data_IF_608351035390
#
_entry.id   IF_608351035390
#
_cell.length_a   1.000
_cell.length_b   1.000
_cell.length_c   1.000
_cell.angle_alpha   90.00
_cell.angle_beta   90.00
_cell.angle_gamma   90.00
#
_symmetry.space_group_name_H-M   'P 1'
#
loop_
_entity.id
_entity.type
_entity.pdbx_description
1 polymer ?
#
# COMPACT_ATOMS: atom_id res chain seq x y z
N UNK A 1 -22.32 -9.26 -6.36
CA UNK A 1 -22.95 -7.68 -4.63
C UNK A 1 -21.89 -6.87 -5.38
N UNK A 2 -22.36 -5.60 -5.08
CA UNK A 2 -21.76 -3.66 -4.90
C UNK A 2 -20.44 -4.16 -4.16
N UNK A 3 -19.34 -4.41 -4.74
CA UNK A 3 -17.80 -4.04 -3.85
C UNK A 3 -17.82 -2.76 -2.34
N UNK A 4 -17.34 -3.44 -1.35
CA UNK A 4 -17.47 -2.46 -0.28
C UNK A 4 -16.19 -2.03 -0.06
N UNK A 5 -15.47 -0.98 0.95
CA UNK A 5 -14.18 -1.11 1.00
C UNK A 5 -14.38 -0.04 2.42
N UNK A 6 -13.21 -0.97 3.07
CA UNK A 6 -13.07 -0.17 4.60
C UNK A 6 -12.49 1.68 4.30
N UNK A 7 -13.30 2.30 4.89
CA UNK A 7 -12.98 3.88 4.96
C UNK A 7 -12.21 4.28 5.91
N UNK A 8 -10.67 4.55 6.12
CA UNK A 8 -9.77 4.86 7.44
C UNK A 8 -10.79 6.36 8.03
N UNK A 9 -10.84 7.39 6.88
CA UNK A 9 -11.50 8.50 7.47
C UNK A 9 -13.16 8.61 7.93
N UNK A 10 -13.80 7.43 7.64
CA UNK A 10 -15.22 7.34 7.92
C UNK A 10 -14.76 6.23 9.40
N UNK A 11 -14.33 5.18 9.29
CA UNK A 11 -14.22 3.94 10.33
C UNK A 11 -15.01 2.69 9.84
N UNK A 12 -15.86 2.52 8.76
CA UNK A 12 -16.80 2.01 7.92
C UNK A 12 -16.32 1.17 6.84
N UNK A 13 -17.02 0.17 6.87
CA UNK A 13 -17.10 0.01 5.31
C UNK A 13 -18.15 0.37 4.34
N UNK A 14 -17.77 0.87 3.62
CA UNK A 14 -18.76 1.80 2.18
C UNK A 14 -18.85 0.76 1.00
N UNK A 15 -20.04 1.46 0.29
CA UNK A 15 -20.50 1.25 -1.08
C UNK A 15 -19.02 1.75 -2.03
N UNK A 16 -18.42 0.76 -2.60
CA UNK A 16 -17.31 1.77 -3.79
C UNK A 16 -17.95 2.51 -4.64
N UNK A 17 -18.07 3.94 -4.88
CA UNK A 17 -18.79 4.81 -5.57
C UNK A 17 -17.19 5.31 -6.29
N UNK A 18 -16.79 5.10 -7.81
CA UNK A 18 -15.92 5.71 -8.33
C UNK A 18 -16.25 7.06 -8.00
N UNK A 19 -15.10 8.28 -8.02
CA UNK A 19 -15.21 9.99 -8.85
C UNK A 19 -15.27 10.11 -9.86
N UNK A 20 -15.05 9.09 -11.08
CA UNK A 20 -15.45 9.05 -12.33
C UNK A 20 -15.95 7.73 -12.86
N UNK A 21 -16.75 7.59 -12.93
CA UNK A 21 -16.99 6.36 -14.15
C UNK A 21 -16.09 5.46 -14.72
N UNK A 22 -15.30 6.54 -15.64
CA UNK A 22 -13.99 6.01 -16.86
C UNK A 22 -13.23 5.22 -16.19
N UNK A 23 -12.03 6.15 -15.14
CA UNK A 23 -11.51 5.67 -14.16
C UNK A 23 -10.88 5.90 -12.84
N UNK A 24 -10.77 4.59 -12.22
CA UNK A 24 -10.47 4.36 -10.52
C UNK A 24 -9.19 5.32 -10.42
N UNK A 25 -8.16 6.09 -9.85
CA UNK A 25 -7.44 6.29 -9.73
C UNK A 25 -7.03 6.14 -8.01
N UNK A 26 -5.97 5.59 -8.05
CA UNK A 26 -5.16 5.18 -6.71
C UNK A 26 -3.60 5.51 -6.92
N UNK A 27 -3.89 6.50 -5.66
CA UNK A 27 -2.20 6.28 -5.05
C UNK A 27 -2.07 5.90 -3.79
N UNK A 28 -0.55 5.12 -4.44
CA UNK A 28 0.20 4.50 -2.96
C UNK A 28 1.14 4.89 -2.10
N UNK A 29 1.37 5.48 -1.35
CA UNK A 29 2.46 5.77 -0.87
C UNK A 29 3.83 4.88 -1.12
N UNK A 30 5.03 4.93 -1.29
CA UNK A 30 5.77 4.07 -1.68
C UNK A 30 6.73 4.20 -0.36
N UNK A 31 8.03 3.64 -0.68
CA UNK A 31 8.86 3.25 0.31
C UNK A 31 9.84 4.62 0.35
N UNK A 32 10.12 4.63 1.50
CA UNK A 32 11.95 5.95 1.41
C UNK A 32 12.80 4.62 0.50
N UNK A 33 13.91 4.87 0.00
CA UNK A 33 14.60 4.17 -0.82
C UNK A 33 15.90 4.19 -0.43
N UNK A 34 16.20 4.13 0.81
CA UNK A 34 17.39 3.49 1.50
C UNK A 34 18.12 2.44 2.03
N UNK A 35 17.52 1.10 1.35
CA UNK A 35 17.34 -0.04 2.42
C UNK A 35 16.70 -1.06 1.17
N UNK A 36 16.46 -2.68 1.37
CA UNK A 36 15.68 -3.61 0.53
C UNK A 36 14.21 -4.21 1.29
N UNK A 37 13.64 -3.97 0.55
CA UNK A 37 12.16 -4.58 0.63
C UNK A 37 12.09 -5.65 1.87
N UNK A 38 11.44 -5.44 3.36
CA UNK A 38 11.41 -6.36 4.11
C UNK A 38 9.68 -6.94 3.76
N UNK A 39 9.42 -7.78 4.51
CA UNK A 39 8.49 -8.97 4.12
C UNK A 39 6.61 -7.65 4.64
N UNK A 40 7.34 -6.70 5.36
CA UNK A 40 6.17 -5.51 5.69
C UNK A 40 6.02 -4.80 4.46
N UNK A 41 6.73 -4.23 3.90
CA UNK A 41 6.23 -3.93 2.10
C UNK A 41 5.64 -5.04 1.28
N UNK A 42 6.53 -5.36 1.33
CA UNK A 42 5.94 -6.82 0.22
C UNK A 42 4.48 -7.02 0.83
N UNK A 43 3.90 -7.09 2.07
CA UNK A 43 2.46 -7.03 2.24
C UNK A 43 1.56 -6.04 1.66
N UNK A 44 2.28 -4.87 1.81
CA UNK A 44 1.59 -3.46 1.24
C UNK A 44 1.15 -3.55 -0.13
N UNK A 45 2.40 -3.51 -1.03
CA UNK A 45 2.42 -3.81 -2.64
C UNK A 45 1.56 -4.95 -3.14
N UNK A 46 1.57 -6.24 -2.39
CA UNK A 46 0.82 -6.66 -2.94
C UNK A 46 -0.42 -7.00 -2.36
N UNK A 47 -0.56 -6.13 -1.56
CA UNK A 47 -2.28 -6.04 -1.05
C UNK A 47 -2.61 -5.12 -2.34
N UNK A 48 -2.17 -4.04 -2.04
CA UNK A 48 -2.54 -3.26 -3.16
C UNK A 48 -2.49 -3.40 -5.12
N UNK A 49 -1.76 -4.34 -5.40
CA UNK A 49 -1.44 -4.60 -6.92
C UNK A 49 -2.78 -5.97 -6.41
N UNK A 50 -3.30 -6.42 -5.74
CA UNK A 50 -4.68 -7.36 -5.56
C UNK A 50 -6.08 -6.59 -5.73
N UNK A 51 -5.95 -4.92 -5.30
CA UNK A 51 -6.99 -4.77 -5.37
C UNK A 51 -6.65 -4.10 -6.35
N UNK A 52 -6.08 -3.50 -7.00
CA UNK A 52 -6.12 -2.83 -8.57
C UNK A 52 -6.25 -3.76 -9.74
N UNK A 53 -5.95 -5.43 -9.15
CA UNK A 53 -6.24 -6.51 -10.26
C UNK A 53 -7.72 -6.67 -10.14
N UNK A 54 -8.24 -6.67 -9.38
CA UNK A 54 -9.64 -6.87 -8.98
C UNK A 54 -10.51 -6.00 -9.38
N UNK A 55 -10.09 -4.25 -9.23
CA UNK A 55 -10.73 -3.89 -9.79
C UNK A 55 -10.90 -3.84 -11.33
N UNK A 56 -9.79 -4.03 -12.24
CA UNK A 56 -9.32 -4.00 -13.55
C UNK A 56 -11.14 -5.65 -13.69
N UNK A 57 -10.66 -6.38 -12.89
CA UNK A 57 -11.26 -7.62 -13.14
C UNK A 57 -12.66 -7.81 -13.23
N UNK A 58 -13.34 -6.57 -12.51
CA UNK A 58 -14.61 -5.89 -12.05
C UNK A 58 -14.77 -5.00 -13.13
N UNK A 59 -14.47 -4.74 -13.88
CA UNK A 59 -14.88 -3.73 -15.47
C UNK A 59 -14.10 -2.36 -15.43
N UNK A 60 -13.52 -1.75 -14.18
CA UNK A 60 -12.62 -0.52 -14.11
C UNK A 60 -11.33 -0.10 -15.11
N UNK A 61 -11.09 0.90 -15.29
CA UNK A 61 -10.33 1.29 -16.23
C UNK A 61 -9.53 1.51 -14.68
N UNK A 62 -8.03 1.37 -14.12
CA UNK A 62 -7.48 1.99 -12.93
C UNK A 62 -6.25 2.64 -13.30
N UNK A 63 -6.16 3.98 -12.60
CA UNK A 63 -4.74 4.53 -12.40
C UNK A 63 -3.87 4.36 -11.68
N UNK A 64 -2.86 4.07 -11.71
CA UNK A 64 -2.02 3.79 -10.30
C UNK A 64 -0.98 4.69 -10.44
N UNK A 65 -0.72 5.05 -9.25
CA UNK A 65 0.28 6.27 -8.53
C UNK A 65 1.62 5.66 -7.29
N UNK A 66 2.39 5.42 -7.51
CA UNK A 66 3.14 5.15 -6.69
C UNK A 66 4.68 5.41 -6.67
N UNK A 67 5.04 6.56 -5.50
CA UNK A 67 5.83 7.26 -5.54
C UNK A 67 6.98 6.59 -5.10
N UNK A 68 8.70 6.98 -5.11
CA UNK A 68 9.80 7.00 -4.27
C UNK A 68 9.76 8.42 -3.47
N UNK A 69 10.69 7.95 -2.39
CA UNK A 69 10.81 8.81 -1.73
C UNK A 69 12.47 9.00 -2.04
N UNK A 70 13.27 9.51 -2.48
CA UNK A 70 14.94 9.28 -3.10
C UNK A 70 15.43 10.55 -2.62
N UNK A 71 14.57 11.10 -1.64
CA UNK A 71 15.36 12.20 -1.36
C UNK A 71 15.18 11.85 0.23
N UNK A 72 15.44 12.08 1.46
CA UNK A 72 15.00 11.96 2.82
C UNK A 72 16.55 11.97 3.54
N UNK A 73 16.03 11.88 5.26
CA UNK A 73 17.30 12.49 6.19
C UNK A 73 17.70 10.81 6.50
N UNK A 74 16.65 9.64 6.15
CA UNK A 74 17.40 8.31 6.17
C UNK A 74 18.26 7.76 5.33
N UNK A 75 18.07 8.45 3.77
CA UNK A 75 19.14 8.26 2.79
C UNK A 75 20.22 8.86 3.18
N UNK A 76 20.49 9.92 3.36
CA UNK A 76 21.23 11.12 3.82
C UNK A 76 22.49 9.92 4.84
N UNK A 77 21.62 9.67 6.19
CA UNK A 77 22.55 8.96 6.98
C UNK A 77 23.03 7.58 6.59
N UNK A 78 22.30 7.23 5.77
CA UNK A 78 22.31 5.75 5.10
C UNK A 78 24.05 6.27 4.19
N UNK A 79 23.63 6.76 3.37
CA UNK A 79 24.89 7.16 2.21
C UNK A 79 26.11 7.75 3.21
N UNK A 80 25.83 8.27 4.43
CA UNK A 80 27.03 8.48 5.14
C UNK A 80 27.49 7.15 5.72
N UNK A 81 27.12 6.20 5.88
CA UNK A 81 27.56 4.80 6.39
C UNK A 81 27.74 3.67 5.80
N UNK A 82 27.44 4.20 4.48
CA UNK A 82 27.74 3.20 3.57
C UNK A 82 28.94 4.17 2.31
N UNK A 83 29.67 5.17 2.76
CA UNK A 83 30.19 5.91 1.69
C UNK A 83 29.64 6.28 0.25
N UNK A 84 28.59 6.23 0.41
CA UNK A 84 27.93 6.81 -1.10
C UNK A 84 27.09 8.00 -1.18
N UNK A 85 27.10 8.12 -2.80
CA UNK A 85 26.17 9.70 -2.69
C UNK A 85 24.93 8.85 -2.80
N UNK A 86 23.95 10.24 -2.53
CA UNK A 86 22.53 9.49 -1.46
C UNK A 86 21.83 9.73 -2.67
N UNK A 87 21.82 10.31 -4.20
CA UNK A 87 21.55 9.95 -5.66
C UNK A 87 21.69 8.23 -5.71
N UNK A 88 22.84 8.26 -5.67
CA UNK A 88 23.55 6.70 -6.55
C UNK A 88 22.66 5.79 -5.35
N UNK A 89 22.94 6.31 -4.13
CA UNK A 89 22.15 4.96 -2.88
C UNK A 89 20.74 4.66 -3.13
N UNK A 90 20.05 6.04 -3.33
CA UNK A 90 18.46 5.67 -3.34
C UNK A 90 17.93 5.18 -5.28
N UNK A 91 18.93 5.43 -6.18
CA UNK A 91 19.13 4.91 -7.57
C UNK A 91 19.04 3.33 -7.25
N UNK A 92 20.08 2.92 -6.88
CA UNK A 92 20.19 1.20 -6.20
C UNK A 92 18.96 0.89 -5.72
N UNK A 93 18.67 1.44 -4.79
CA UNK A 93 17.52 0.90 -3.96
C UNK A 93 16.05 0.73 -4.50
N UNK A 94 16.01 1.98 -5.51
CA UNK A 94 14.62 2.13 -6.00
C UNK A 94 14.71 0.88 -6.90
N UNK A 95 15.69 0.48 -8.07
CA UNK A 95 15.92 -0.95 -9.02
C UNK A 95 15.76 -2.02 -7.93
N UNK A 96 16.60 -1.90 -6.88
CA UNK A 96 16.19 -3.28 -6.18
C UNK A 96 14.98 -3.88 -5.23
N UNK A 97 14.13 -2.63 -5.25
CA UNK A 97 12.74 -2.74 -4.97
C UNK A 97 11.65 -2.84 -6.10
N UNK A 98 12.21 -3.05 -7.05
CA UNK A 98 11.12 -3.05 -8.36
C UNK A 98 11.94 -4.36 -8.82
N UNK A 99 12.55 -4.87 -8.52
CA UNK A 99 13.39 -6.31 -8.99
C UNK A 99 12.52 -7.21 -8.08
N UNK A 100 12.47 -7.00 -6.60
CA UNK A 100 11.73 -7.68 -5.78
C UNK A 100 10.43 -8.12 -5.93
N UNK A 101 9.94 -6.43 -6.30
CA UNK A 101 8.60 -6.48 -6.92
C UNK A 101 8.24 -7.14 -7.70
N UNK A 102 9.09 -7.32 -8.93
CA UNK A 102 8.74 -8.03 -10.31
C UNK A 102 8.66 -9.48 -9.63
N UNK A 103 9.72 -9.97 -9.07
CA UNK A 103 10.07 -11.25 -8.53
C UNK A 103 8.74 -11.72 -7.91
N UNK A 104 8.34 -11.11 -7.25
CA UNK A 104 7.15 -10.93 -6.48
C UNK A 104 5.51 -11.04 -6.73
N UNK A 105 5.90 -10.99 -8.58
CA UNK A 105 4.59 -10.84 -9.53
C UNK A 105 3.65 -9.47 -8.88
N UNK A 106 4.13 -8.52 -8.45
CA UNK A 106 3.72 -7.49 -8.35
C UNK A 106 3.61 -6.55 -9.25
N UNK A 107 2.26 -6.19 -9.95
CA UNK A 107 2.22 -5.41 -10.97
C UNK A 107 2.77 -4.08 -10.77
N UNK A 108 3.42 -3.60 -11.81
CA UNK A 108 4.19 -2.07 -11.84
C UNK A 108 2.80 -1.33 -11.73
N UNK A 109 3.14 0.37 -10.72
CA UNK A 109 2.20 1.31 -11.49
C UNK A 109 2.49 1.89 -12.73
N UNK A 110 1.74 2.34 -12.75
CA UNK A 110 1.69 3.29 -14.43
C UNK A 110 2.07 4.53 -14.25
N UNK A 111 2.47 4.86 -12.84
CA UNK A 111 4.12 6.29 -13.10
C UNK A 111 4.54 5.52 -11.79
N UNK A 112 6.10 5.83 -11.72
CA UNK A 112 6.14 6.30 -10.41
C UNK A 112 7.30 7.57 -9.63
N UNK A 113 6.45 8.62 -9.63
CA UNK A 113 7.09 9.60 -9.55
C UNK A 113 8.53 9.59 -8.34
N UNK A 114 9.19 10.37 -8.73
CA UNK A 114 10.26 10.79 -6.84
C UNK A 114 9.90 12.13 -6.57
N UNK A 115 10.61 12.06 -5.39
CA UNK A 115 10.57 13.22 -5.05
C UNK A 115 11.30 14.22 -5.50
N UNK A 116 12.73 13.93 -5.98
CA UNK A 116 13.51 14.95 -6.30
C UNK A 116 13.15 15.58 -7.80
N UNK A 117 12.26 15.37 -8.77
CA UNK A 117 11.78 15.63 -10.06
C UNK A 117 10.62 16.54 -10.05
N UNK A 118 10.05 16.54 -8.06
CA UNK A 118 9.39 17.59 -7.77
C UNK A 118 9.19 18.73 -6.87
N UNK A 119 10.81 18.68 -6.63
CA UNK A 119 10.96 20.21 -6.06
C UNK A 119 10.38 20.95 -6.38
N UNK A 120 10.11 21.86 -7.39
CA UNK A 120 9.69 22.92 -7.87
C UNK A 120 8.05 22.93 -7.35
N UNK A 121 7.60 21.82 -7.92
CA UNK A 121 6.19 21.47 -7.37
C UNK A 121 5.88 21.58 -5.49
N UNK A 122 6.32 21.21 -5.24
CA UNK A 122 6.83 21.53 -3.63
C UNK A 122 6.92 22.74 -2.98
N UNK A 123 7.85 23.44 -3.88
CA UNK A 123 7.80 25.22 -3.30
C UNK A 123 6.89 25.76 -3.65
N UNK A 124 6.04 25.32 -4.77
CA UNK A 124 4.81 26.37 -5.30
C UNK A 124 3.86 26.18 -4.86
N UNK A 125 3.63 25.01 -3.99
CA UNK A 125 2.73 24.74 -3.11
C UNK A 125 2.54 25.36 -1.86
N UNK A 126 4.34 25.62 -1.11
CA UNK A 126 4.67 25.80 -0.09
C UNK A 126 4.30 27.17 -0.46
N UNK A 127 4.36 28.34 -1.33
CA UNK A 127 3.91 29.59 -1.77
C UNK A 127 2.57 29.51 -1.51
N UNK A 128 1.82 28.46 -2.24
CA UNK A 128 0.02 28.91 -2.30
C UNK A 128 -0.50 28.62 -1.24
N UNK A 129 0.09 27.82 -0.19
CA UNK A 129 -0.47 27.55 1.22
C UNK A 129 -0.33 28.97 1.98
N UNK A 130 1.32 29.28 1.97
CA UNK A 130 1.28 30.87 2.55
C UNK A 130 0.54 32.06 2.33
N UNK A 131 0.39 32.38 0.95
CA UNK A 131 -0.51 33.14 0.05
C UNK A 131 -2.11 32.77 0.73
N UNK A 132 -2.65 31.75 0.83
CA UNK A 132 -3.68 31.65 1.56
C UNK A 132 -4.08 31.26 3.12
N UNK A 133 -3.01 31.87 3.90
CA UNK A 133 -2.75 31.62 5.29
C UNK A 133 -2.44 30.41 6.01
N UNK A 134 -2.86 29.23 5.58
CA UNK A 134 -2.28 28.26 5.63
C UNK A 134 -0.95 27.96 6.52
N UNK A 135 0.09 28.31 5.91
CA UNK A 135 1.58 28.00 5.87
C UNK A 135 2.20 29.52 6.34
N UNK A 136 3.28 29.38 7.51
CA UNK A 136 4.23 30.50 7.36
C UNK A 136 5.71 30.09 7.88
N UNK A 137 6.32 31.15 6.83
CA UNK A 137 7.61 31.11 7.34
C UNK A 137 8.73 31.41 8.64
N UNK A 138 9.69 30.57 8.77
CA UNK A 138 10.20 31.10 10.07
C UNK A 138 11.86 30.48 10.19
N UNK A 139 12.83 31.21 10.07
CA UNK A 139 14.01 31.25 10.00
C UNK A 139 14.29 30.12 8.66
N UNK A 140 13.81 30.47 7.88
CA UNK A 140 14.68 29.72 6.10
C UNK A 140 13.37 28.45 6.17
N UNK A 141 12.31 27.76 7.49
CA UNK A 141 11.91 27.01 6.99
C UNK A 141 10.29 26.80 6.96
N UNK A 142 9.50 26.70 6.46
CA UNK A 142 8.04 27.07 6.13
C UNK A 142 7.33 25.32 6.52
N UNK A 143 6.18 26.21 7.42
CA UNK A 143 5.27 25.48 8.37
C UNK A 143 3.97 25.67 8.35
N UNK A 144 3.83 23.97 8.29
CA UNK A 144 1.95 24.56 8.17
C UNK A 144 0.94 24.52 9.58
N UNK A 145 0.18 25.63 9.44
CA UNK A 145 -0.27 25.74 10.49
C UNK A 145 -1.81 24.95 10.91
N UNK A 146 -1.32 23.93 11.65
CA UNK A 146 -2.24 22.76 12.22
C UNK A 146 -3.41 23.72 12.74
N UNK A 147 -3.81 25.03 13.37
CA UNK A 147 -4.80 25.33 13.85
C UNK A 147 -5.48 25.81 12.93
N UNK A 148 -4.98 26.52 11.26
CA UNK A 148 -5.71 26.90 10.71
C UNK A 148 -6.95 26.39 9.99
N UNK A 149 -7.09 24.70 10.40
CA UNK A 149 -8.00 23.70 9.57
C UNK A 149 -8.42 22.94 10.60
N UNK A 150 -9.73 23.13 10.51
CA UNK A 150 -10.62 21.92 10.93
C UNK A 150 -10.58 20.35 10.32
N UNK A 151 -9.91 19.57 9.63
CA UNK A 151 -9.53 18.76 9.01
C UNK A 151 -8.61 17.65 9.79
N UNK A 152 -8.04 18.71 10.55
CA UNK A 152 -6.90 17.61 11.37
C UNK A 152 -7.42 16.91 12.10
N UNK A 153 -7.02 15.69 12.64
CA UNK A 153 -7.75 14.63 13.56
C UNK A 153 -8.64 13.71 12.78
N UNK A 154 -9.05 13.74 11.50
CA UNK A 154 -10.26 13.52 10.57
C UNK A 154 -9.48 11.63 10.36
N UNK A 155 -8.51 11.98 10.29
CA UNK A 155 -8.26 10.14 9.58
C UNK A 155 -7.71 9.45 10.88
N UNK A 156 -7.40 10.23 12.02
CA UNK A 156 -7.11 9.27 13.76
C UNK A 156 -8.21 9.44 14.40
N UNK A 157 -9.44 10.13 14.14
CA UNK A 157 -10.08 10.05 14.18
C UNK A 157 -10.32 10.85 16.32
N UNK A 158 -9.44 11.96 16.55
CA UNK A 158 -8.49 12.53 17.57
C UNK A 158 -9.41 13.96 17.47
N UNK A 159 -9.27 14.68 18.36
CA UNK A 159 -8.95 16.49 18.05
C UNK A 159 -7.53 16.93 18.26
N UNK A 160 -7.58 17.64 17.78
CA UNK A 160 -5.62 17.99 18.20
C UNK A 160 -5.26 18.15 19.61
N UNK A 161 -6.13 18.24 20.22
CA UNK A 161 -5.91 18.49 22.14
C UNK A 161 -5.35 17.04 22.19
N UNK A 162 -6.05 15.90 21.55
CA UNK A 162 -6.01 14.74 22.12
C UNK A 162 -5.02 14.01 21.37
N UNK A 163 -4.05 14.49 20.42
CA UNK A 163 -3.04 14.11 19.51
C UNK A 163 -1.95 13.76 20.65
N UNK A 164 -1.90 14.96 21.74
CA UNK A 164 -0.67 15.10 22.42
C UNK A 164 -0.82 15.32 24.07
N UNK A 165 -1.02 13.67 23.93
CA UNK A 165 -1.43 12.98 25.10
C UNK A 165 0.01 12.75 25.87
N UNK A 166 0.97 12.15 25.31
CA UNK A 166 2.32 11.53 25.90
C UNK A 166 2.64 13.01 25.84
N UNK A 167 4.22 12.98 27.08
CA UNK A 167 4.99 13.90 27.73
C UNK A 167 6.15 13.96 26.91
N UNK A 168 6.45 12.47 25.82
CA UNK A 168 7.28 12.42 24.76
C UNK A 168 7.17 12.55 23.44
N UNK A 169 5.73 12.86 23.58
CA UNK A 169 5.34 13.16 22.14
C UNK A 169 5.50 14.87 22.05
N UNK A 170 5.29 15.40 22.97
CA UNK A 170 5.80 16.85 23.34
C UNK A 170 6.75 17.44 22.74
N UNK A 171 8.04 16.80 23.58
CA UNK A 171 9.34 16.84 23.41
C UNK A 171 9.79 16.52 21.81
N UNK A 172 9.50 14.96 21.47
CA UNK A 172 9.27 15.05 20.00
C UNK A 172 8.96 15.96 19.14
N UNK A 173 8.07 16.74 19.07
CA UNK A 173 7.44 17.53 18.42
C UNK A 173 7.77 19.14 18.54
N UNK A 174 8.59 19.40 19.36
CA UNK A 174 8.88 20.36 20.07
C UNK A 174 10.03 21.11 18.92
N UNK A 175 10.08 22.22 18.71
CA UNK A 175 10.62 22.88 17.56
C UNK A 175 10.26 24.57 18.51
N UNK A 176 11.17 25.70 18.47
CA UNK A 176 11.30 26.73 18.90
C UNK A 176 10.43 27.76 17.23
N UNK A 177 10.78 27.39 16.30
CA UNK A 177 10.32 27.94 15.65
C UNK A 177 8.67 27.82 15.20
N UNK A 178 8.45 26.35 15.47
CA UNK A 178 6.83 26.78 15.12
C UNK A 178 5.75 26.83 16.11
N UNK A 179 4.67 28.00 16.00
CA UNK A 179 3.74 28.39 16.47
C UNK A 179 3.13 27.83 17.61
N UNK A 180 2.94 26.39 16.74
CA UNK A 180 1.89 25.18 17.52
C UNK A 180 2.61 23.84 17.56
N UNK A 181 2.44 23.31 18.46
CA UNK A 181 3.03 21.58 18.40
C UNK A 181 3.17 20.91 17.06
N UNK A 182 1.86 21.07 17.11
CA UNK A 182 0.97 20.06 15.29
C UNK A 182 1.37 20.72 14.18
N UNK A 183 2.43 21.95 14.41
CA UNK A 183 2.64 22.51 13.18
C UNK A 183 3.81 21.48 12.62
N UNK A 184 3.43 21.31 11.16
CA UNK A 184 4.95 20.17 10.18
C UNK A 184 5.46 21.54 9.58
N UNK A 185 6.88 20.81 9.19
CA UNK A 185 7.42 21.28 8.05
C UNK A 185 6.52 21.26 6.61
N UNK A 186 6.68 21.70 5.65
CA UNK A 186 6.29 21.71 4.49
C UNK A 186 7.47 22.46 3.38
N UNK A 187 8.08 22.72 4.18
CA UNK A 187 10.18 23.14 4.01
C UNK A 187 10.62 23.28 4.95
N UNK A 188 11.89 22.45 5.26
CA UNK A 188 12.98 22.38 5.67
C UNK A 188 14.36 22.88 5.06
N UNK A 189 14.58 24.02 6.07
CA UNK A 189 16.30 24.63 6.25
C UNK A 189 17.16 22.88 6.51
N UNK A 190 18.37 23.21 5.73
CA UNK A 190 18.89 22.11 5.57
C UNK A 190 20.65 22.79 6.32
N UNK A 191 21.21 21.97 6.43
CA UNK A 191 22.76 22.29 6.83
C UNK A 191 23.67 22.27 5.44
N UNK A 192 24.78 22.92 5.63
CA UNK A 192 25.57 23.50 4.78
C UNK A 192 26.08 21.86 3.61
N UNK A 193 26.39 20.95 4.57
CA UNK A 193 26.86 19.49 4.07
C UNK A 193 25.82 18.64 3.33
N UNK A 194 24.15 19.10 3.59
CA UNK A 194 23.55 18.40 3.24
C UNK A 194 22.83 18.50 2.05
N UNK A 195 22.43 17.53 0.92
CA UNK A 195 21.60 18.02 -0.51
C UNK A 195 20.41 18.76 -0.22
N UNK A 196 20.43 19.80 -1.07
CA UNK A 196 19.52 21.11 -0.85
C UNK A 196 19.14 21.55 -2.04
N UNK A 197 18.13 22.11 -2.33
CA UNK A 197 17.77 22.93 -3.51
C UNK A 197 17.33 24.78 -2.87
N UNK A 198 17.44 25.44 -3.77
CA UNK A 198 17.21 27.19 -3.59
C UNK A 198 15.66 27.26 -3.71
N UNK A 199 15.54 27.92 -2.72
CA UNK A 199 14.53 28.52 -2.60
C UNK A 199 13.97 29.97 -2.51
N UNK A 200 12.51 30.86 -1.91
CA UNK A 200 12.60 32.19 -1.62
C UNK A 200 12.43 32.23 -0.20
N UNK A 201 12.87 31.30 0.80
CA UNK A 201 13.44 30.87 1.79
C UNK A 201 14.96 30.40 2.19
N UNK A 202 15.51 30.06 1.30
CA UNK A 202 17.27 29.47 1.10
C UNK A 202 17.09 27.97 0.96
N UNK A 203 18.43 27.63 1.29
CA UNK A 203 18.26 26.54 0.77
C UNK A 203 17.57 25.59 1.44
N UNK A 204 17.47 24.48 1.30
CA UNK A 204 16.08 23.80 1.69
C UNK A 204 15.93 22.59 1.45
N UNK A 205 14.83 21.70 1.60
CA UNK A 205 14.28 20.24 1.02
C UNK A 205 12.85 20.43 1.36
N UNK A 206 11.92 19.47 0.53
CA UNK A 206 10.37 19.23 1.08
C UNK A 206 10.51 18.87 2.33
N UNK A 207 9.16 18.87 3.28
CA UNK A 207 9.23 18.38 3.70
C UNK A 207 8.37 16.88 3.77
N UNK A 208 8.41 15.77 4.38
CA UNK A 208 7.81 14.16 3.98
C UNK A 208 6.75 14.72 3.50
N UNK A 209 5.58 14.98 3.73
CA UNK A 209 4.47 15.17 4.06
C UNK A 209 3.82 15.98 2.25
N UNK A 210 4.58 17.09 2.34
CA UNK A 210 4.62 17.69 1.28
C UNK A 210 4.44 16.84 -0.49
N UNK A 211 5.62 16.05 -0.10
CA UNK A 211 6.04 15.22 -1.63
C UNK A 211 5.16 14.29 -1.87
N UNK A 212 4.14 13.65 -0.95
CA UNK A 212 2.69 12.75 -1.61
C UNK A 212 1.74 13.98 -1.97
N UNK A 213 1.46 14.69 -1.04
CA UNK A 213 0.53 15.55 -1.09
C UNK A 213 0.23 16.47 -3.01
N UNK A 214 1.56 16.66 -3.30
CA UNK A 214 1.93 17.57 -4.72
C UNK A 214 1.49 16.36 -5.29
N UNK A 215 2.62 15.00 -5.35
CA UNK A 215 2.76 14.17 -6.24
C UNK A 215 1.23 13.55 -6.90
N UNK A 216 0.39 13.63 -5.77
CA UNK A 216 -0.82 12.97 -6.16
C UNK A 216 -1.55 13.91 -6.56
N UNK A 217 -1.59 14.93 -6.02
CA UNK A 217 -2.29 16.09 -6.82
C UNK A 217 -2.16 16.28 -8.25
N UNK A 218 -0.50 15.87 -8.79
CA UNK A 218 -0.20 16.77 -9.96
C UNK A 218 -0.95 15.44 -11.16
N UNK A 219 -0.73 14.10 -10.57
CA UNK A 219 -0.60 12.97 -11.23
C UNK A 219 -2.12 12.05 -11.28
N UNK A 220 -2.95 12.71 -10.66
CA UNK A 220 -4.31 11.64 -10.40
C UNK A 220 -5.70 12.87 -10.76
N UNK A 221 -4.89 14.11 -10.17
CA UNK A 221 -5.93 15.66 -10.19
C UNK A 221 -6.39 15.89 -8.43
N UNK A 222 -7.10 16.76 -8.54
CA UNK A 222 -7.59 17.21 -6.94
C UNK A 222 -8.28 16.65 -6.53
N UNK A 223 -9.14 15.47 -7.01
CA UNK A 223 -9.84 14.43 -6.01
C UNK A 223 -9.57 13.16 -6.65
N UNK A 224 -8.96 12.28 -5.66
CA UNK A 224 -8.65 10.41 -6.30
C UNK A 224 -9.48 9.38 -5.58
N UNK A 225 -9.73 8.53 -6.01
CA UNK A 225 -10.62 7.49 -5.19
C UNK A 225 -10.08 6.79 -4.24
N UNK A 226 -8.91 6.70 -4.02
CA UNK A 226 -8.01 5.39 -3.04
C UNK A 226 -6.93 6.40 -3.10
N UNK A 227 -6.67 6.47 -1.57
CA UNK A 227 -5.13 6.76 -1.07
C UNK A 227 -5.06 5.74 -0.52
N UNK A 228 -3.41 5.19 0.09
CA UNK A 228 -3.53 4.47 1.17
C UNK A 228 -1.71 4.04 1.48
N UNK A 229 -1.46 3.20 2.08
CA UNK A 229 -0.05 2.38 2.30
C UNK A 229 -0.41 1.91 3.66
N UNK A 230 0.67 1.78 4.36
CA UNK A 230 0.23 1.25 5.69
C UNK A 230 -0.01 1.53 6.87
N UNK A 231 -0.46 1.11 8.17
CA UNK A 231 -1.34 1.83 9.19
C UNK A 231 0.00 2.86 9.78
N UNK A 232 0.70 2.74 9.84
CA UNK A 232 2.14 3.23 10.17
C UNK A 232 1.97 4.84 9.28
N UNK A 233 1.57 5.10 8.53
CA UNK A 233 0.93 6.30 7.67
C UNK A 233 -0.12 6.82 8.03
N UNK A 234 -0.85 6.45 8.50
CA UNK A 234 -1.91 7.04 9.09
C UNK A 234 -1.74 8.27 10.01
N UNK A 235 -0.72 8.44 10.88
CA UNK A 235 -0.40 9.41 11.63
C UNK A 235 1.34 9.46 11.88
N UNK A 236 1.87 10.38 10.98
CA UNK A 236 1.59 11.99 10.43
C UNK A 236 1.36 12.25 9.60
N UNK A 237 1.39 11.48 8.55
CA UNK A 237 1.91 11.50 7.25
C UNK A 237 0.49 11.81 6.53
N UNK A 238 -0.19 10.75 6.67
CA UNK A 238 -1.67 10.70 5.69
C UNK A 238 -2.57 11.69 6.52
N UNK A 239 -2.72 11.88 7.57
CA UNK A 239 -3.44 12.36 8.08
C UNK A 239 -2.96 14.42 7.37
N UNK A 240 -1.47 14.74 7.49
CA UNK A 240 -1.01 16.07 6.86
C UNK A 240 -0.99 15.92 5.46
N UNK A 241 -0.71 15.04 4.87
CA UNK A 241 -1.21 14.97 3.26
C UNK A 241 -2.91 15.55 3.60
N UNK A 242 -3.63 14.58 4.23
CA UNK A 242 -5.13 15.16 3.44
C UNK A 242 -5.05 16.88 4.08
N UNK A 243 -5.04 17.29 5.21
CA UNK A 243 -4.86 18.85 5.25
C UNK A 243 -4.16 19.78 4.28
N UNK A 244 -3.00 19.60 3.90
CA UNK A 244 -2.16 20.33 2.82
C UNK A 244 -3.04 20.14 1.24
N UNK A 245 -3.70 18.44 1.41
CA UNK A 245 -4.27 18.86 0.09
C UNK A 245 -5.78 19.71 -0.04
N UNK A 246 -6.52 19.29 1.42
CA UNK A 246 -7.67 20.18 1.42
C UNK A 246 -7.28 21.66 1.72
N UNK A 247 -6.24 22.28 1.99
CA UNK A 247 -6.30 23.82 2.12
C UNK A 247 -5.57 24.17 0.88
N UNK A 248 -5.30 23.39 0.09
CA UNK A 248 -4.60 23.67 -1.07
C UNK A 248 -5.76 23.77 -2.70
N UNK A 249 -7.00 22.63 -2.30
CA UNK A 249 -8.20 23.02 -2.92
C UNK A 249 -9.56 23.44 -2.36
N UNK A 250 -9.63 23.49 -1.55
CA UNK A 250 -10.67 23.52 -0.65
C UNK A 250 -11.78 22.59 0.07
N UNK A 251 -11.29 21.40 -0.87
CA UNK A 251 -12.18 20.11 -0.89
C UNK A 251 -11.61 19.08 -0.13
N UNK A 252 -11.98 17.94 0.41
CA UNK A 252 -11.21 16.56 0.73
C UNK A 252 -10.88 16.32 -0.63
N UNK A 253 -9.60 15.58 -0.79
CA UNK A 253 -8.95 15.17 -2.35
C UNK A 253 -9.28 13.49 -2.62
N UNK A 254 -9.46 12.91 -1.36
CA UNK A 254 -9.32 11.52 -1.53
C UNK A 254 -10.90 10.68 -1.03
N UNK A 255 -11.76 9.96 -1.46
CA UNK A 255 -12.81 9.73 -1.38
C UNK A 255 -12.66 8.21 -0.40
N UNK A 256 -11.65 7.68 -0.45
CA UNK A 256 -11.02 6.36 0.21
C UNK A 256 -10.49 6.28 0.92
N UNK A 257 -9.45 5.89 2.11
CA UNK A 257 -8.44 6.19 2.72
C UNK A 257 -8.43 4.37 2.60
N UNK A 258 -7.41 4.30 2.75
CA UNK A 258 -7.64 2.07 2.64
C UNK A 258 -5.74 2.59 3.55
N UNK A 259 -5.65 1.31 4.31
CA UNK A 259 -4.69 1.21 4.94
C UNK A 259 -4.63 0.07 5.82
N UNK A 260 -3.34 -1.39 5.12
CA UNK A 260 -2.83 -2.30 5.36
C UNK A 260 -2.26 -2.68 7.12
N UNK A 261 -2.44 -3.15 7.77
CA UNK A 261 -2.07 -3.51 9.04
C UNK A 261 -0.45 -4.46 9.07
N UNK A 262 0.05 -3.91 10.15
CA UNK A 262 1.54 -4.06 10.12
C UNK A 262 2.26 -6.26 9.85
N UNK A 263 2.83 -6.12 9.78
CA UNK A 263 3.22 -7.57 10.07
C UNK A 263 3.94 -7.33 11.21
N UNK A 264 4.00 -8.39 12.50
CA UNK A 264 4.86 -8.55 13.45
C UNK A 264 5.69 -9.74 13.78
N UNK A 265 6.80 -9.55 14.14
CA UNK A 265 7.84 -10.82 14.20
C UNK A 265 7.62 -10.88 16.01
N UNK A 266 7.65 -12.03 16.10
CA UNK A 266 7.06 -12.32 17.68
C UNK A 266 6.80 -11.24 18.96
N UNK A 267 5.74 -11.11 18.49
CA UNK A 267 4.48 -10.05 18.46
C UNK A 267 4.83 -8.73 18.76
N UNK A 268 6.01 -8.73 18.28
CA UNK A 268 6.53 -6.72 17.87
C UNK A 268 6.28 -6.66 16.28
N UNK A 269 5.94 -5.00 16.35
CA UNK A 269 5.97 -4.59 14.94
C UNK A 269 7.66 -4.53 14.57
N UNK A 270 8.00 -5.39 13.07
CA UNK A 270 9.44 -5.57 12.20
C UNK A 270 9.69 -4.16 12.02
N UNK A 271 10.94 -4.03 12.30
CA UNK A 271 11.94 -2.24 12.77
C UNK A 271 12.97 -2.95 12.69
N UNK A 272 14.15 -2.14 11.85
CA UNK A 272 15.61 -2.04 11.72
C UNK A 272 15.79 -1.70 13.18
N UNK A 273 15.92 -0.79 14.06
CA UNK A 273 16.14 -0.35 15.54
C UNK A 273 16.15 -2.17 16.38
N UNK A 274 15.12 -2.62 16.05
CA UNK A 274 14.78 -4.07 17.26
C UNK A 274 15.72 -5.07 16.39
N UNK A 275 15.77 -5.06 14.67
CA UNK A 275 16.92 -5.94 14.51
C UNK A 275 15.96 -7.05 14.45
N UNK A 276 14.86 -7.66 14.09
CA UNK A 276 13.70 -8.03 13.79
C UNK A 276 13.01 -8.07 12.50
N UNK A 277 13.94 -7.58 11.67
CA UNK A 277 13.51 -7.46 10.15
C UNK A 277 13.49 -8.55 9.29
N UNK A 278 12.81 -8.98 8.61
CA UNK A 278 13.06 -10.08 7.56
C UNK A 278 12.80 -9.46 6.13
N UNK A 279 14.11 -9.67 5.38
CA UNK A 279 13.70 -9.18 4.23
C UNK A 279 12.99 -10.10 3.05
N UNK A 280 12.43 -9.44 1.88
CA UNK A 280 11.32 -9.48 1.51
C UNK A 280 12.42 -11.33 0.45
N UNK A 281 13.06 -10.80 0.29
CA UNK A 281 14.12 -11.23 -0.73
C UNK A 281 14.54 -12.89 -0.12
N UNK A 282 14.71 -12.96 1.01
CA UNK A 282 15.06 -13.82 1.92
C UNK A 282 13.89 -14.74 2.12
N UNK A 283 12.82 -14.10 2.37
CA UNK A 283 11.75 -14.93 2.48
C UNK A 283 11.58 -16.02 0.94
N UNK A 284 11.00 -14.99 0.04
CA UNK A 284 11.11 -15.30 -1.03
C UNK A 284 12.19 -16.75 -1.71
N UNK A 285 13.43 -16.41 -1.09
CA UNK A 285 14.15 -17.77 -1.45
C UNK A 285 13.99 -18.35 -1.15
N UNK A 286 13.87 -18.96 0.37
CA UNK A 286 13.45 -19.77 1.37
C UNK A 286 12.05 -20.51 0.56
N UNK A 287 10.57 -20.23 -0.63
CA UNK A 287 10.00 -20.49 -0.34
C UNK A 287 9.42 -20.70 -1.80
N UNK A 288 9.76 -19.79 -2.38
CA UNK A 288 9.28 -19.13 -4.06
C UNK A 288 8.54 -17.57 -3.93
N UNK A 289 8.29 -17.16 -4.73
CA UNK A 289 7.99 -15.82 -4.96
C UNK A 289 6.21 -16.25 -4.42
N UNK A 290 5.63 -17.33 -5.06
CA UNK A 290 3.98 -17.38 -4.98
C UNK A 290 3.66 -18.00 -3.50
N UNK A 291 4.44 -18.60 -2.81
CA UNK A 291 4.38 -18.82 -1.50
C UNK A 291 4.55 -17.97 -0.82
N UNK A 292 5.41 -17.11 -0.80
CA UNK A 292 5.08 -15.63 -0.05
C UNK A 292 4.05 -14.93 -0.68
N UNK A 293 3.53 -14.87 -1.32
CA UNK A 293 2.66 -14.33 -1.92
C UNK A 293 1.15 -14.45 -0.82
N UNK A 294 1.17 -15.95 -1.35
CA UNK A 294 0.14 -16.51 -0.72
C UNK A 294 0.05 -16.32 1.16
N UNK A 295 1.43 -16.49 1.36
CA UNK A 295 1.33 -16.83 2.76
C UNK A 295 0.67 -14.87 3.33
N UNK A 296 1.23 -14.16 2.69
CA UNK A 296 0.83 -12.45 2.96
C UNK A 296 -0.79 -12.32 2.32
N UNK A 297 -1.60 -13.20 1.42
CA UNK A 297 -2.71 -13.01 1.10
C UNK A 297 -3.97 -13.65 2.38
N UNK A 298 -3.04 -15.02 2.67
CA UNK A 298 -3.83 -15.64 3.73
C UNK A 298 -4.44 -14.88 5.22
N UNK A 299 -3.97 -13.47 5.43
CA UNK A 299 -4.42 -12.87 6.54
C UNK A 299 -5.21 -12.10 5.60
N UNK A 300 -6.62 -11.34 6.48
CA UNK A 300 -7.15 -10.13 5.56
C UNK A 300 -6.03 -9.23 6.40
N UNK A 301 -6.09 -8.00 5.11
CA UNK A 301 -5.03 -7.08 5.06
C UNK A 301 -5.00 -6.01 6.17
N UNK A 302 -6.65 -5.66 6.59
CA UNK A 302 -6.67 -5.07 7.96
C UNK A 302 -6.59 -5.87 9.45
N UNK A 303 -6.01 -7.04 9.32
CA UNK A 303 -5.68 -7.81 10.80
C UNK A 303 -3.99 -7.55 10.78
N UNK A 304 -3.61 -7.66 11.90
CA UNK A 304 -2.09 -8.41 12.36
C UNK A 304 -1.86 -9.21 11.69
N UNK A 305 -0.39 -9.17 11.19
CA UNK A 305 0.10 -10.40 10.41
C UNK A 305 1.10 -11.55 11.18
N UNK A 306 0.80 -11.93 11.67
CA UNK A 306 2.42 -12.67 12.70
C UNK A 306 3.50 -13.10 11.61
N UNK A 307 4.45 -13.09 11.30
CA UNK A 307 5.32 -13.94 10.69
C UNK A 307 6.20 -15.07 11.16
N UNK A 308 6.04 -15.73 10.85
CA UNK A 308 6.89 -17.27 11.11
C UNK A 308 7.25 -18.08 9.99
N UNK A 309 8.64 -18.49 10.12
CA UNK A 309 8.89 -19.42 9.14
C UNK A 309 8.02 -20.64 9.18
N UNK A 310 7.63 -21.01 9.73
CA UNK A 310 6.62 -22.50 9.82
C UNK A 310 5.30 -22.09 9.06
N UNK A 311 4.75 -20.81 9.46
CA UNK A 311 3.58 -20.55 8.74
C UNK A 311 3.96 -20.40 6.80
N UNK A 312 5.06 -19.88 6.83
CA UNK A 312 5.72 -19.45 5.44
C UNK A 312 5.89 -21.00 4.72
N UNK A 313 6.49 -21.97 5.41
CA UNK A 313 6.75 -23.26 5.08
C UNK A 313 5.57 -23.70 4.50
N UNK A 314 4.69 -24.05 5.56
CA UNK A 314 3.38 -24.41 5.65
C UNK A 314 2.08 -23.61 4.23
N UNK A 315 2.59 -22.40 4.39
CA UNK A 315 1.56 -21.72 3.25
C UNK A 315 2.17 -22.25 1.91
N UNK A 316 3.83 -22.53 1.20
CA UNK A 316 4.38 -22.97 0.59
C UNK A 316 3.76 -24.79 -0.01
N UNK A 317 3.67 -25.78 0.97
CA UNK A 317 3.36 -26.79 1.41
C UNK A 317 1.19 -27.10 0.49
N UNK A 318 0.38 -25.94 1.64
CA UNK A 318 -0.68 -25.70 1.06
C UNK A 318 -0.53 -25.10 -0.07
N UNK A 319 -0.04 -24.14 -1.00
CA UNK A 319 -0.03 -23.84 -2.16
C UNK A 319 0.06 -24.63 -3.17
N UNK A 320 1.92 -25.52 -2.68
CA UNK A 320 1.46 -26.84 -3.72
C UNK A 320 0.26 -27.94 -3.88
N UNK A 321 -0.19 -28.13 -3.16
CA UNK A 321 -1.45 -29.29 -2.82
C UNK A 321 -2.26 -28.82 -3.60
N UNK A 322 -2.61 -27.39 -3.42
CA UNK A 322 -3.61 -26.54 -4.45
C UNK A 322 -3.68 -26.78 -5.21
N UNK A 323 -2.20 -26.35 -5.73
CA UNK A 323 -1.79 -26.78 -7.90
C UNK A 323 -1.92 -27.65 -8.54
N UNK A 324 -1.49 -28.80 -6.96
CA UNK A 324 -1.43 -30.45 -7.94
C UNK A 324 -3.15 -30.59 -7.70
N UNK A 325 -3.82 -30.63 -7.23
CA UNK A 325 -4.98 -30.90 -6.86
C UNK A 325 -5.96 -30.49 -7.91
N UNK A 326 -5.92 -29.04 -8.44
CA UNK A 326 -6.64 -28.41 -9.68
C UNK A 326 -5.94 -28.92 -10.77
N UNK A 327 -4.71 -28.99 -11.06
CA UNK A 327 -4.02 -29.41 -12.16
C UNK A 327 -4.64 -31.06 -12.60
N UNK A 328 -4.88 -31.86 -11.38
CA UNK A 328 -5.16 -33.43 -11.39
C UNK A 328 -6.38 -33.05 -11.58
N UNK A 329 -7.65 -32.14 -11.61
CA UNK A 329 -8.72 -32.19 -11.12
C UNK A 329 -9.34 -31.72 -12.80
N UNK A 330 -8.81 -30.97 -13.37
CA UNK A 330 -8.50 -30.69 -14.65
C UNK A 330 -8.25 -31.34 -15.46
N UNK A 331 -7.85 -32.64 -15.90
CA UNK A 331 -7.74 -33.72 -16.17
C UNK A 331 -9.09 -34.85 -16.77
N UNK A 332 -9.06 -34.71 -18.45
CA UNK A 332 -10.60 -35.55 -18.25
C UNK A 332 -10.57 -37.15 -17.84
N UNK A 333 -11.58 -37.95 -17.45
CA UNK A 333 -11.68 -39.07 -17.19
C UNK A 333 -11.35 -39.80 -16.01
N UNK A 334 -11.37 -39.08 -14.76
CA UNK A 334 -11.32 -40.04 -13.42
C UNK A 334 -12.01 -41.18 -13.22
N UNK A 335 -11.49 -41.91 -13.40
CA UNK A 335 -12.48 -43.21 -12.90
C UNK A 335 -13.31 -42.98 -11.40
N UNK A 336 -14.37 -43.56 -11.04
CA UNK A 336 -14.93 -43.50 -9.77
C UNK A 336 -15.81 -42.17 -9.07
N UNK A 337 -15.22 -40.83 -9.59
CA UNK A 337 -15.91 -39.87 -8.94
C UNK A 337 -17.09 -39.45 -9.24
N UNK A 338 -18.46 -39.35 -8.40
CA UNK A 338 -19.70 -38.26 -8.82
C UNK A 338 -19.34 -37.27 -9.43
N UNK A 339 -20.28 -36.83 -10.70
CA UNK A 339 -20.18 -35.75 -10.93
C UNK A 339 -20.60 -34.34 -10.15
N UNK A 340 -19.60 -33.46 -10.18
CA UNK A 340 -19.57 -32.28 -9.66
C UNK A 340 -21.16 -31.79 -9.86
N UNK A 341 -22.27 -30.82 -9.49
CA UNK A 341 -23.01 -30.50 -9.69
C UNK A 341 -22.83 -29.24 -10.17
N UNK A 342 -22.99 -28.19 -11.06
CA UNK A 342 -23.37 -26.93 -11.94
C UNK A 342 -23.09 -26.12 -10.34
N UNK A 343 -24.38 -26.17 -9.73
CA UNK A 343 -25.02 -25.49 -8.31
C UNK A 343 -23.59 -25.66 -7.47
N UNK A 344 -23.04 -26.71 -6.93
CA UNK A 344 -21.94 -26.50 -6.33
C UNK A 344 -20.36 -25.86 -7.20
N UNK A 345 -20.38 -26.16 -8.59
CA UNK A 345 -18.94 -24.97 -8.88
C UNK A 345 -19.31 -23.84 -8.68
N UNK A 346 -20.70 -23.29 -9.14
CA UNK A 346 -21.19 -21.88 -9.09
C UNK A 346 -20.59 -21.09 -7.48
N UNK A 347 -21.12 -22.21 -6.57
CA UNK A 347 -21.36 -21.88 -5.28
C UNK A 347 -20.41 -21.45 -4.65
N UNK A 348 -18.72 -22.59 -5.27
CA UNK A 348 -16.97 -22.05 -4.71
C UNK A 348 -16.91 -20.85 -5.78
N UNK A 349 -17.38 -20.99 -6.69
CA UNK A 349 -16.95 -19.17 -7.48
C UNK A 349 -17.40 -17.73 -6.98
N UNK A 350 -18.71 -18.52 -6.75
CA UNK A 350 -19.45 -17.15 -6.20
C UNK A 350 -18.72 -16.34 -5.23
N UNK A 351 -17.78 -17.79 -4.20
CA UNK A 351 -17.42 -17.20 -2.65
C UNK A 351 -16.39 -16.75 -2.97
N UNK A 352 -15.81 -17.16 -4.10
CA UNK A 352 -14.38 -16.05 -4.55
C UNK A 352 -14.86 -14.61 -4.71
N UNK A 353 -16.09 -14.18 -5.16
CA UNK A 353 -16.60 -13.17 -5.49
C UNK A 353 -16.50 -12.17 -4.87
N UNK A 354 -17.42 -12.62 -3.99
CA UNK A 354 -18.42 -12.28 -2.70
C UNK A 354 -16.96 -11.75 -1.75
N UNK A 355 -15.91 -12.53 -1.67
CA UNK A 355 -15.12 -12.28 -0.60
C UNK A 355 -14.10 -10.73 -0.86
N UNK A 356 -14.12 -10.94 -2.10
CA UNK A 356 -13.18 -9.49 -3.02
C UNK A 356 -14.45 -9.04 -3.15
N UNK A 357 -15.38 -8.72 -3.00
CA UNK A 357 -16.33 -7.83 -2.74
C UNK A 357 -16.74 -7.38 -1.60
N UNK A 358 -16.47 -8.06 -0.56
CA UNK A 358 -16.15 -7.67 0.76
C UNK A 358 -15.05 -7.28 1.07
N UNK A 359 -14.54 -6.22 1.04
CA UNK A 359 -13.66 -5.54 1.10
C UNK A 359 -12.22 -6.02 1.31
N UNK A 360 -11.70 -6.72 -0.59
CA UNK A 360 -10.69 -7.57 -0.66
C UNK A 360 -10.34 -8.30 0.11
N UNK A 361 -11.34 -9.28 0.34
CA UNK A 361 -10.87 -10.31 1.92
C UNK A 361 -10.16 -11.28 0.80
N UNK A 362 -8.96 -11.45 0.88
CA UNK A 362 -7.90 -12.65 0.04
C UNK A 362 -7.91 -13.84 0.70
N UNK A 363 -8.12 -13.71 2.13
CA UNK A 363 -7.95 -14.55 2.97
C UNK A 363 -9.13 -15.54 2.52
N UNK A 364 -10.75 -14.82 2.90
CA UNK A 364 -11.43 -15.75 2.39
C UNK A 364 -11.55 -15.94 0.50
N UNK A 365 -11.35 -15.42 -0.06
CA UNK A 365 -11.07 -15.70 -1.36
C UNK A 365 -10.01 -16.52 -1.62
N UNK A 366 -8.43 -17.20 -0.82
CA UNK A 366 -8.41 -18.23 -1.07
C UNK A 366 -8.94 -19.70 -0.24
N UNK A 367 -9.96 -19.47 0.97
CA UNK A 367 -10.89 -20.57 1.43
C UNK A 367 -11.70 -20.79 0.31
N UNK A 368 -12.07 -19.83 -0.39
CA UNK A 368 -12.85 -20.46 -1.76
C UNK A 368 -12.53 -21.01 -3.33
N UNK A 369 -11.13 -21.13 -3.06
CA UNK A 369 -9.80 -21.55 -3.49
C UNK A 369 -9.82 -23.26 -3.39
N UNK A 370 -9.53 -22.99 -2.40
CA UNK A 370 -9.17 -24.82 -1.34
C UNK A 370 -10.64 -25.18 -1.18
N UNK A 371 -12.10 -24.85 -1.16
CA UNK A 371 -13.42 -25.37 -1.41
C UNK A 371 -13.70 -26.05 -3.25
N UNK A 372 -12.77 -24.83 -4.22
CA UNK A 372 -13.05 -25.56 -5.59
C UNK A 372 -11.74 -26.74 -5.74
N UNK A 373 -10.29 -26.56 -4.89
CA UNK A 373 -9.78 -27.91 -5.02
C UNK A 373 -10.22 -29.18 -4.73
N UNK A 374 -11.31 -29.06 -3.45
CA UNK A 374 -11.52 -30.28 -2.51
C UNK A 374 -12.75 -30.89 -3.28
N UNK A 375 -13.49 -29.50 -4.22
CA UNK A 375 -14.72 -30.25 -5.01
C UNK A 375 -14.23 -30.98 -5.97
N UNK A 376 -13.12 -30.49 -6.79
CA UNK A 376 -12.23 -30.98 -7.89
C UNK A 376 -11.80 -32.52 -7.44
N UNK A 377 -11.32 -32.43 -6.13
CA UNK A 377 -10.71 -33.73 -5.60
C UNK A 377 -11.36 -35.00 -5.21
N UNK A 378 -12.95 -34.21 -4.87
CA UNK A 378 -13.59 -35.72 -5.04
C UNK A 378 -14.56 -35.78 -5.46
N UNK A 379 -14.91 -34.95 -6.16
CA UNK A 379 -15.51 -35.10 -7.97
C UNK A 379 -15.45 -35.34 -9.28
N UNK A 380 -16.04 -35.79 -9.98
CA UNK A 380 -15.74 -35.72 -11.53
C UNK A 380 -16.32 -34.46 -11.82
N UNK A 381 -15.51 -33.41 -12.70
CA UNK A 381 -15.99 -32.35 -13.33
C UNK A 381 -16.66 -32.93 -14.43
N UNK A 382 -18.06 -32.97 -15.18
CA UNK A 382 -18.67 -33.16 -16.48
C UNK A 382 -18.24 -32.35 -17.41
N UNK A 383 -17.62 -33.10 -18.63
CA UNK A 383 -16.87 -32.47 -19.90
C UNK A 383 -17.68 -30.86 -20.15
N UNK A 384 -19.15 -30.76 -20.40
CA UNK A 384 -19.41 -29.01 -20.38
C UNK A 384 -18.71 -28.37 -19.66
N UNK A 385 -18.69 -29.13 -18.43
CA UNK A 385 -18.44 -27.62 -17.01
C UNK A 385 -16.78 -27.42 -17.14
N UNK A 386 -16.23 -27.87 -17.61
CA UNK A 386 -14.47 -28.07 -17.65
C UNK A 386 -14.08 -26.22 -18.17
N UNK A 387 -14.33 -25.81 -19.31
CA UNK A 387 -14.42 -24.88 -19.52
C UNK A 387 -14.52 -23.61 -18.66
N UNK A 388 -15.45 -24.12 -17.72
CA UNK A 388 -15.97 -22.78 -16.52
C UNK A 388 -15.20 -22.43 -15.35
N UNK A 389 -14.49 -23.94 -15.37
CA UNK A 389 -13.59 -24.57 -14.35
C UNK A 389 -12.35 -23.94 -14.37
N UNK A 390 -11.78 -23.89 -15.89
CA UNK A 390 -10.94 -23.43 -16.16
C UNK A 390 -10.64 -21.93 -16.30
N UNK A 391 -11.48 -21.00 -16.36
CA UNK A 391 -11.78 -19.80 -16.56
C UNK A 391 -11.67 -19.30 -15.27
N UNK A 392 -12.32 -19.51 -14.04
CA UNK A 392 -13.13 -19.44 -13.19
C UNK A 392 -11.61 -19.82 -12.25
N UNK A 393 -10.61 -20.50 -12.57
CA UNK A 393 -8.78 -20.58 -11.83
C UNK A 393 -8.11 -19.73 -12.66
N UNK A 394 -8.59 -19.07 -13.85
CA UNK A 394 -7.76 -18.04 -14.84
C UNK A 394 -8.02 -16.48 -14.13
N UNK A 395 -9.19 -16.72 -13.50
CA UNK A 395 -9.81 -15.10 -12.65
C UNK A 395 -9.30 -15.02 -11.56
N UNK A 396 -9.44 -16.48 -10.93
CA UNK A 396 -8.60 -16.66 -9.32
C UNK A 396 -7.33 -16.50 -9.58
N UNK A 397 -6.48 -16.77 -10.15
CA UNK A 397 -4.90 -16.95 -10.78
C UNK A 397 -4.73 -15.07 -11.01
N UNK A 398 -5.62 -14.53 -12.45
CA UNK A 398 -5.77 -12.92 -12.63
C UNK A 398 -5.30 -12.17 -11.27
N UNK A 399 -6.69 -12.44 -10.29
CA UNK A 399 -6.81 -11.32 -9.30
C UNK A 399 -5.97 -11.44 -7.97
N UNK A 400 -5.56 -12.75 -8.05
CA UNK A 400 -4.99 -12.70 -6.81
C UNK A 400 -3.36 -12.76 -6.89
N UNK A 401 -2.77 -12.98 -8.66
CA UNK A 401 -1.47 -12.98 -8.65
C UNK A 401 -0.54 -14.56 -8.26
N UNK A 402 -1.26 -15.35 -7.91
CA UNK A 402 -0.98 -16.68 -7.67
C UNK A 402 -0.57 -17.60 -8.91
N UNK A 403 0.04 -18.47 -8.79
CA UNK A 403 -0.19 -19.70 -9.98
C UNK A 403 -0.62 -20.90 -9.48
N UNK A 404 -2.10 -21.14 -9.56
CA UNK A 404 -2.79 -22.25 -9.12
C UNK A 404 -2.80 -23.58 -9.83
N UNK A 405 -1.67 -23.85 -10.85
CA UNK A 405 -1.33 -25.09 -11.35
C UNK A 405 -1.93 -25.25 -13.09
N UNK A 406 -2.66 -24.15 -13.93
CA UNK A 406 -3.29 -23.73 -15.42
C UNK A 406 -1.43 -23.27 -15.70
#
# INVERSE_FOLDING_TARGET
>A
MALRIFNTASSREERFEPVSKDCVRIYTCGPTTYDYAHVGHARTYVFYDVMVRYLMRIGYKVRHVQNFTDMDEKILRRSIELDMDPFDLSSKFIAEFLKDMDFLGVRRADVFPKTTEHIHDCIGLAQDLIEKGFAYEAKGEVYFDAKKTTAFGRLIHESLDAVIVDPLDRVRFANPHKRGLLDFAIWKRTKEWEVSWESPWGRGRPGWHTECAIMSHKYLGPVMDIHGGGLDLIFPHHEAESVLSEALTGKPSVRYWVHNQFVTNEGEKMSKSKGNMVLARRAMELVGPDALRYYLLSTHYRKKMEFSIQGLMLARDNLTEIQRVIARGLRPGRPGCKPATRKALDTCIGHFFRAMDSDFDSSKAILAIIGLASLLERKRIAHKDMGRVKKAVLDFQGVLGLSLGL
#
